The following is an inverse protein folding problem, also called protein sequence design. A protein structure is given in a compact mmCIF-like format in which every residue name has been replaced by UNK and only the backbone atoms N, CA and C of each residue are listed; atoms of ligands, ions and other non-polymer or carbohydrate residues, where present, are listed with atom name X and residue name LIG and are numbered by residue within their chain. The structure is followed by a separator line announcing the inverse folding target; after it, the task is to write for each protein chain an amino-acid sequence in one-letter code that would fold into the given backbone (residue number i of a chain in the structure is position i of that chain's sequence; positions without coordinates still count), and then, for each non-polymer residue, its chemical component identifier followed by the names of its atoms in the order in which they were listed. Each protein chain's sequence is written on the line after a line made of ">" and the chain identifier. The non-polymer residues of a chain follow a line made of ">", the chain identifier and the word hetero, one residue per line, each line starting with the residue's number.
data_IF_044515629624
#
_entry.id   IF_044515629624
#
_cell.length_a   1.000
_cell.length_b   1.000
_cell.length_c   1.000
_cell.angle_alpha   90.00
_cell.angle_beta   90.00
_cell.angle_gamma   90.00
#
_symmetry.space_group_name_H-M   'P 1'
#
loop_
_entity.id
_entity.type
_entity.pdbx_description
1 polymer ?
#
# COMPACT_ATOMS: atom_id res chain seq x y z
N UNK A 1 17.80 1.53 -6.64
CA UNK A 1 18.10 0.16 -7.38
C UNK A 1 19.57 -0.08 -6.26
N UNK A 2 20.83 1.15 -6.34
CA UNK A 2 22.15 0.57 -5.33
C UNK A 2 21.77 -0.16 -3.99
N UNK A 3 20.89 0.29 -3.07
CA UNK A 3 20.44 -0.32 -1.86
C UNK A 3 20.64 -1.67 -2.14
N UNK A 4 19.81 -2.06 -2.88
CA UNK A 4 19.28 -3.56 -3.26
C UNK A 4 20.17 -4.62 -3.90
N UNK A 5 21.50 -3.97 -4.47
CA UNK A 5 22.10 -4.48 -5.39
C UNK A 5 22.93 -5.92 -5.04
N UNK A 6 23.20 -5.69 -3.30
CA UNK A 6 23.71 -7.08 -2.64
C UNK A 6 22.74 -7.84 -2.54
N UNK A 7 21.25 -8.23 -3.23
CA UNK A 7 20.14 -8.93 -3.25
C UNK A 7 20.35 -9.80 -4.04
N UNK A 8 21.26 -9.90 -5.63
CA UNK A 8 21.38 -10.20 -6.47
C UNK A 8 22.26 -10.90 -7.01
N UNK A 9 22.64 -12.31 -7.37
CA UNK A 9 23.55 -13.44 -7.14
C UNK A 9 24.08 -12.72 -8.71
N UNK A 10 23.72 -12.00 -9.40
CA UNK A 10 24.27 -11.95 -10.70
C UNK A 10 24.07 -10.17 -11.57
N UNK A 11 24.66 -9.72 -12.48
CA UNK A 11 24.80 -8.16 -12.48
C UNK A 11 23.03 -8.10 -13.56
N UNK A 12 22.69 -8.87 -14.16
CA UNK A 12 21.48 -9.56 -15.32
C UNK A 12 20.19 -9.44 -14.49
N UNK A 13 19.63 -10.19 -13.84
CA UNK A 13 18.55 -10.18 -12.78
C UNK A 13 18.61 -8.75 -12.20
N UNK A 14 19.66 -8.32 -11.85
CA UNK A 14 19.92 -7.17 -11.17
C UNK A 14 19.07 -5.71 -12.01
N UNK A 15 19.94 -5.59 -13.26
CA UNK A 15 19.81 -4.92 -14.35
C UNK A 15 18.00 -5.16 -14.67
N UNK A 16 17.62 -6.04 -14.91
CA UNK A 16 16.38 -6.44 -15.33
C UNK A 16 15.05 -5.93 -14.16
N UNK A 17 15.63 -6.08 -12.70
CA UNK A 17 14.90 -5.46 -11.53
C UNK A 17 14.95 -4.40 -11.93
N UNK A 18 15.52 -3.40 -12.16
CA UNK A 18 15.52 -2.11 -12.36
C UNK A 18 15.01 -1.69 -13.17
N UNK A 19 14.53 -2.51 -14.46
CA UNK A 19 14.42 -2.52 -15.67
C UNK A 19 12.19 -2.60 -15.17
N UNK A 20 12.33 -3.68 -14.63
CA UNK A 20 10.98 -4.01 -13.83
C UNK A 20 10.34 -3.25 -13.06
N UNK A 21 11.26 -2.50 -11.95
CA UNK A 21 11.06 -1.70 -11.76
C UNK A 21 10.28 0.13 -12.26
N UNK A 22 11.05 0.32 -13.10
CA UNK A 22 11.11 1.61 -13.83
C UNK A 22 9.91 1.26 -14.46
N UNK A 23 9.41 0.19 -14.92
CA UNK A 23 8.55 -0.10 -15.92
C UNK A 23 7.09 0.02 -15.38
N UNK A 24 6.85 -0.36 -13.91
CA UNK A 24 6.25 -0.67 -12.58
C UNK A 24 6.11 1.21 -12.30
N UNK A 25 6.79 1.99 -12.41
CA UNK A 25 6.66 3.24 -12.28
C UNK A 25 6.58 4.16 -13.60
N UNK A 26 6.37 3.74 -14.99
CA UNK A 26 5.78 3.63 -16.18
C UNK A 26 4.35 4.22 -15.68
N UNK A 27 3.41 5.38 -16.71
CA UNK A 27 2.35 5.63 -17.23
C UNK A 27 2.18 4.16 -18.11
N UNK A 28 1.80 2.87 -17.79
CA UNK A 28 1.97 1.76 -19.06
C UNK A 28 0.27 1.60 -18.30
N UNK A 29 -0.62 1.62 -19.42
CA UNK A 29 -1.96 1.13 -19.17
C UNK A 29 -2.17 -0.31 -18.44
N UNK A 30 -1.28 -0.85 -18.40
CA UNK A 30 -1.50 -2.07 -17.55
C UNK A 30 -0.14 -2.86 -17.04
N UNK A 31 0.16 -2.96 -15.62
CA UNK A 31 1.69 -2.94 -15.37
C UNK A 31 1.63 -5.20 -15.02
N UNK A 32 2.21 -5.41 -16.49
CA UNK A 32 2.00 -7.24 -16.40
C UNK A 32 3.93 -7.33 -17.09
N UNK A 33 4.64 -8.70 -17.07
CA UNK A 33 5.41 -8.71 -17.89
C UNK A 33 5.38 -8.37 -19.14
N UNK A 34 4.44 -8.30 -20.11
CA UNK A 34 4.46 -8.36 -21.62
C UNK A 34 4.50 -6.73 -21.61
N UNK A 35 3.66 -6.07 -21.08
CA UNK A 35 3.74 -4.57 -21.35
C UNK A 35 5.33 -3.80 -20.76
N UNK A 36 5.17 -4.52 -19.64
CA UNK A 36 6.56 -3.75 -19.15
C UNK A 36 8.30 -4.12 -19.80
N UNK A 37 8.15 -5.27 -20.41
CA UNK A 37 8.89 -5.97 -21.33
C UNK A 37 8.87 -5.16 -22.44
N UNK A 38 7.92 -5.05 -23.55
CA UNK A 38 7.69 -4.15 -24.73
C UNK A 38 8.26 -3.10 -24.60
N UNK A 39 7.77 -1.94 -23.07
CA UNK A 39 8.79 -0.84 -22.68
C UNK A 39 10.04 -0.20 -22.61
N UNK A 40 9.81 -1.95 -21.87
CA UNK A 40 11.58 -2.33 -21.74
C UNK A 40 12.53 -2.08 -22.83
N UNK A 41 12.23 -2.17 -24.13
CA UNK A 41 12.82 -2.87 -25.70
C UNK A 41 12.99 -4.41 -25.27
N UNK A 42 11.98 -5.32 -25.26
CA UNK A 42 12.11 -6.77 -24.89
C UNK A 42 11.24 -6.92 -26.22
N UNK A 43 11.45 -8.07 -27.09
CA UNK A 43 10.49 -8.99 -27.90
C UNK A 43 9.62 -9.74 -27.64
N UNK A 44 9.66 -9.89 -26.11
CA UNK A 44 9.01 -11.24 -25.46
C UNK A 44 9.18 -10.83 -24.07
N UNK A 45 7.85 -11.51 -22.92
CA UNK A 45 7.89 -11.40 -21.68
C UNK A 45 9.14 -12.33 -21.32
N UNK A 46 9.45 -13.16 -21.49
CA UNK A 46 10.40 -14.02 -20.92
C UNK A 46 11.28 -14.03 -20.18
N UNK A 47 12.13 -12.57 -20.40
CA UNK A 47 13.35 -12.22 -19.32
C UNK A 47 12.42 -11.29 -18.08
N UNK A 48 11.49 -11.02 -17.89
CA UNK A 48 10.47 -10.57 -16.67
C UNK A 48 9.95 -11.68 -16.08
N UNK A 49 9.63 -12.64 -17.02
CA UNK A 49 9.18 -14.17 -16.23
C UNK A 49 10.08 -14.73 -15.86
N UNK A 50 11.12 -14.68 -16.39
CA UNK A 50 12.66 -15.15 -15.97
C UNK A 50 13.12 -14.79 -14.43
N UNK A 51 13.45 -13.40 -14.28
CA UNK A 51 13.48 -12.81 -13.13
C UNK A 51 12.43 -12.75 -11.71
N UNK A 52 11.54 -13.09 -12.06
CA UNK A 52 10.15 -13.59 -10.99
C UNK A 52 10.39 -15.32 -10.96
N UNK A 53 9.99 -15.68 -11.94
CA UNK A 53 10.42 -17.35 -11.68
C UNK A 53 11.49 -18.15 -11.31
N UNK A 54 12.73 -17.47 -12.04
CA UNK A 54 13.77 -18.92 -11.78
C UNK A 54 15.18 -17.86 -11.28
N UNK A 55 15.62 -16.61 -11.88
CA UNK A 55 16.54 -15.75 -11.03
C UNK A 55 16.94 -16.29 -9.97
N UNK A 56 17.78 -16.00 -9.16
CA UNK A 56 18.48 -15.87 -8.09
C UNK A 56 19.07 -14.89 -7.46
N UNK A 57 17.88 -14.25 -6.69
CA UNK A 57 17.20 -12.91 -5.69
C UNK A 57 16.61 -13.62 -4.53
N UNK A 58 16.89 -12.77 -3.54
CA UNK A 58 16.03 -12.94 -2.10
C UNK A 58 15.13 -11.45 -2.34
N UNK A 59 14.16 -12.13 -2.12
CA UNK A 59 12.77 -11.31 -2.14
C UNK A 59 12.82 -10.95 -0.38
N UNK A 60 12.58 -11.65 0.41
CA UNK A 60 12.66 -11.48 1.87
C UNK A 60 13.84 -10.30 2.46
N UNK A 61 15.29 -10.75 1.68
CA UNK A 61 16.27 -9.18 2.05
C UNK A 61 16.00 -7.79 1.18
N UNK A 62 15.13 -7.86 0.15
CA UNK A 62 14.78 -7.10 -0.47
C UNK A 62 13.76 -6.49 0.38
N UNK A 63 12.67 -7.42 1.17
CA UNK A 63 11.21 -7.03 1.76
C UNK A 63 12.50 -5.79 2.85
N UNK A 64 13.18 -6.59 3.76
CA UNK A 64 14.11 -6.04 4.88
C UNK A 64 14.40 -4.88 4.28
N UNK A 65 15.50 -4.29 3.38
CA UNK A 65 15.87 -3.28 2.53
C UNK A 65 15.11 -2.15 2.40
N UNK A 66 13.46 -2.43 2.03
CA UNK A 66 12.36 -1.89 1.43
C UNK A 66 12.03 -1.33 3.24
N UNK A 67 12.11 -1.96 4.14
CA UNK A 67 11.44 -1.71 5.70
C UNK A 67 12.49 -0.46 6.06
N UNK A 68 13.98 -0.97 5.69
CA UNK A 68 14.57 -0.21 6.26
C UNK A 68 14.83 1.43 5.68
N UNK A 69 14.47 1.33 4.12
CA UNK A 69 14.60 2.69 3.34
C UNK A 69 13.10 3.35 3.79
N UNK A 70 11.73 2.86 4.23
CA UNK A 70 10.97 3.36 4.60
C UNK A 70 10.95 4.15 6.12
N UNK A 71 11.27 3.20 6.79
CA UNK A 71 11.91 3.69 8.50
C UNK A 71 12.66 4.79 8.85
N UNK A 72 14.11 5.07 7.62
CA UNK A 72 14.83 5.88 7.49
C UNK A 72 14.06 6.76 7.17
N UNK A 73 13.26 6.84 6.35
CA UNK A 73 13.12 8.21 5.31
C UNK A 73 12.01 8.86 5.90
N UNK A 74 10.55 7.75 6.27
CA UNK A 74 9.22 8.78 6.49
C UNK A 74 9.47 8.55 8.20
N UNK A 75 11.24 8.81 8.50
CA UNK A 75 10.74 8.60 10.33
C UNK A 75 9.60 8.99 10.93
N UNK A 76 9.33 8.66 12.21
CA UNK A 76 8.86 9.01 13.14
C UNK A 76 7.90 8.69 13.94
N UNK A 77 8.16 9.14 15.17
CA UNK A 77 8.37 8.82 16.91
C UNK A 77 6.93 8.36 17.05
N UNK A 78 5.90 8.72 16.17
CA UNK A 78 4.71 8.90 16.78
C UNK A 78 3.42 7.97 15.86
N UNK A 79 5.14 7.22 14.52
CA UNK A 79 4.12 5.99 14.04
C UNK A 79 3.53 4.89 13.89
N UNK A 80 2.77 4.43 13.51
CA UNK A 80 1.72 3.38 13.99
C UNK A 80 1.60 1.84 12.68
N UNK A 81 1.89 1.28 13.53
CA UNK A 81 2.31 0.14 12.57
C UNK A 81 0.45 -0.37 12.09
N UNK A 82 0.17 -0.59 10.62
CA UNK A 82 -1.21 -0.65 10.62
C UNK A 82 -1.18 -2.43 9.87
N UNK A 83 -1.74 -3.17 10.40
CA UNK A 83 -2.24 -4.60 9.58
C UNK A 83 -3.40 -4.43 9.19
N UNK A 84 -3.40 -4.52 7.63
CA UNK A 84 -4.70 -5.03 6.88
C UNK A 84 -4.11 -6.06 6.02
N UNK A 85 -5.53 -6.67 5.28
CA UNK A 85 -5.35 -7.55 4.01
C UNK A 85 -6.09 -6.87 2.78
N UNK A 86 -5.53 -7.12 1.58
CA UNK A 86 -5.87 -7.09 0.03
C UNK A 86 -6.41 -8.25 -0.44
N UNK A 87 -7.49 -8.68 -1.61
CA UNK A 87 -7.41 -9.58 -2.10
C UNK A 87 -7.76 -9.42 -3.43
N UNK A 88 -7.01 -9.98 -3.89
CA UNK A 88 -7.01 -9.85 -6.08
C UNK A 88 -7.87 -10.64 -6.24
N UNK A 89 -9.22 -10.50 -6.60
CA UNK A 89 -9.82 -11.37 -7.59
C UNK A 89 -9.21 -12.19 -9.18
N UNK A 90 -8.95 -13.90 -8.63
CA UNK A 90 -8.38 -14.16 -9.94
C UNK A 90 -9.24 -15.48 -10.38
N UNK A 91 -9.72 -15.92 -11.70
CA UNK A 91 -9.97 -16.73 -12.26
C UNK A 91 -9.18 -18.02 -11.94
N UNK A 92 -10.01 -19.04 -11.79
CA UNK A 92 -9.26 -20.86 -11.64
C UNK A 92 -8.49 -21.10 -10.35
N UNK A 93 -8.14 -22.53 -10.57
CA UNK A 93 -7.26 -22.85 -9.33
C UNK A 93 -5.92 -23.36 -9.06
N UNK A 94 -5.17 -22.33 -10.21
CA UNK A 94 -4.10 -22.86 -10.25
C UNK A 94 -3.12 -21.80 -9.22
N UNK A 95 -3.92 -20.32 -9.31
CA UNK A 95 -3.07 -19.22 -8.50
C UNK A 95 -2.70 -19.83 -6.81
N UNK A 96 -1.48 -19.25 -6.95
CA UNK A 96 -1.05 -19.82 -5.00
C UNK A 96 -2.52 -19.57 -3.90
N UNK A 97 -2.70 -19.47 -3.29
CA UNK A 97 -3.68 -19.80 -2.09
C UNK A 97 -5.01 -19.28 -3.05
N UNK A 98 -5.15 -19.12 -3.73
CA UNK A 98 -6.59 -18.74 -4.11
C UNK A 98 -7.58 -19.75 -3.71
N UNK A 99 -8.85 -19.31 -3.35
CA UNK A 99 -10.09 -20.24 -2.81
C UNK A 99 -11.52 -18.78 -3.13
N UNK A 100 -12.69 -19.43 -2.86
CA UNK A 100 -13.52 -18.86 -2.57
C UNK A 100 -13.85 -18.52 -1.25
N UNK A 101 -13.19 -17.25 -1.15
CA UNK A 101 -13.63 -16.27 0.13
C UNK A 101 -14.30 -14.78 0.21
N UNK A 102 -14.56 -14.20 1.22
CA UNK A 102 -15.11 -13.16 1.31
C UNK A 102 -13.52 -11.92 1.02
N UNK A 103 -13.74 -11.31 0.01
CA UNK A 103 -12.72 -10.32 -0.37
C UNK A 103 -13.20 -8.55 -0.11
N UNK A 104 -12.84 -7.80 0.95
CA UNK A 104 -12.99 -6.68 0.91
C UNK A 104 -12.93 -5.66 -0.81
N UNK A 105 -12.10 -5.95 -1.79
CA UNK A 105 -12.15 -5.31 -3.06
C UNK A 105 -13.23 -5.25 -3.27
N UNK A 106 -14.09 -6.81 -3.47
CA UNK A 106 -15.46 -7.15 -4.64
C UNK A 106 -16.45 -7.12 -3.31
N UNK A 107 -16.24 -6.74 -2.64
CA UNK A 107 -17.75 -6.81 -1.20
C UNK A 107 -18.49 -8.12 -1.29
N UNK A 108 -17.85 -9.44 -1.62
CA UNK A 108 -18.87 -10.27 -1.71
C UNK A 108 -18.04 -11.89 -1.89
N UNK A 109 -18.02 -13.21 -1.69
CA UNK A 109 -17.46 -14.01 -1.62
C UNK A 109 -16.98 -14.03 -3.07
N UNK A 110 -15.42 -14.08 -3.48
CA UNK A 110 -15.18 -14.49 -4.85
C UNK A 110 -14.21 -15.34 -4.70
N UNK A 111 -13.76 -16.13 -6.03
CA UNK A 111 -12.37 -16.43 -6.28
C UNK A 111 -11.18 -15.60 -6.25
N UNK A 112 -10.62 -15.37 -5.05
CA UNK A 112 -9.67 -14.26 -4.62
C UNK A 112 -8.34 -14.89 -3.89
N UNK A 113 -7.26 -14.03 -4.15
CA UNK A 113 -5.99 -14.36 -4.10
C UNK A 113 -6.01 -13.27 -2.62
N UNK A 114 -5.57 -13.70 -1.11
CA UNK A 114 -5.54 -12.92 -0.40
C UNK A 114 -4.21 -12.56 0.26
N UNK A 115 -3.44 -11.60 0.63
CA UNK A 115 -2.32 -11.10 1.58
C UNK A 115 -2.43 -10.03 2.65
N UNK A 116 -1.62 -10.26 3.55
CA UNK A 116 -1.77 -9.65 5.09
C UNK A 116 -0.06 -8.72 4.17
N UNK A 117 -0.44 -7.47 5.14
CA UNK A 117 0.53 -6.49 4.95
C UNK A 117 0.58 -5.55 6.12
N UNK A 118 2.04 -5.25 6.45
CA UNK A 118 1.97 -4.45 7.37
C UNK A 118 2.92 -3.03 6.86
N UNK A 119 1.53 -2.12 7.25
CA UNK A 119 2.03 -0.37 7.00
C UNK A 119 2.48 0.20 7.97
N UNK A 120 3.99 0.49 8.01
CA UNK A 120 4.63 1.93 8.84
C UNK A 120 3.51 3.15 8.15
N UNK A 121 2.69 3.58 9.12
CA UNK A 121 2.53 4.69 9.27
C UNK A 121 2.70 6.15 10.06
N UNK A 122 2.96 7.31 9.29
CA UNK A 122 3.58 8.27 9.95
C UNK A 122 3.42 9.46 9.54
N UNK A 123 3.55 10.46 10.33
CA UNK A 123 3.32 11.93 9.92
C UNK A 123 3.57 12.37 8.63
N UNK A 124 4.83 12.32 8.31
CA UNK A 124 5.57 12.27 6.51
C UNK A 124 5.15 11.34 5.44
N UNK A 125 4.27 10.35 5.82
CA UNK A 125 3.91 9.32 5.21
C UNK A 125 3.61 8.18 5.56
N UNK A 126 3.15 6.87 4.80
CA UNK A 126 2.78 5.68 4.68
C UNK A 126 3.83 4.86 3.62
N UNK A 127 4.03 3.72 3.79
CA UNK A 127 4.39 2.33 3.31
C UNK A 127 3.87 1.15 3.60
N UNK A 128 3.78 0.11 2.95
CA UNK A 128 4.04 -1.11 3.43
C UNK A 128 5.64 -1.55 3.37
N UNK A 129 5.72 -2.16 4.70
CA UNK A 129 6.98 -2.57 5.16
C UNK A 129 7.08 -4.25 5.70
N UNK A 130 6.34 -5.06 5.24
CA UNK A 130 5.94 -6.11 5.05
C UNK A 130 4.93 -7.11 4.30
N UNK A 131 4.76 -8.06 3.79
CA UNK A 131 3.93 -8.90 3.01
C UNK A 131 4.23 -10.05 3.13
N UNK A 132 2.51 -10.96 3.43
CA UNK A 132 2.41 -12.18 3.76
C UNK A 132 1.11 -13.04 2.81
N UNK A 133 1.62 -14.33 1.94
CA UNK A 133 0.47 -14.69 1.58
C UNK A 133 -0.42 -15.23 2.48
N UNK A 134 -1.78 -15.14 2.31
CA UNK A 134 -2.91 -15.92 2.72
C UNK A 134 -2.63 -17.13 2.05
N UNK A 135 -2.42 -18.36 2.62
CA UNK A 135 -2.66 -19.62 2.51
C UNK A 135 -3.76 -20.64 3.28
N UNK A 136 -4.46 -20.81 2.37
CA UNK A 136 -5.64 -21.15 3.09
C UNK A 136 -5.58 -23.05 3.58
N UNK A 137 -6.52 -23.35 4.23
CA UNK A 137 -6.21 -24.83 4.48
C UNK A 137 -6.33 -25.93 3.40
N UNK A 138 -7.52 -25.04 2.66
CA UNK A 138 -7.82 -25.93 1.42
C UNK A 138 -6.16 -26.11 0.57
N UNK A 139 -5.23 -25.22 0.80
CA UNK A 139 -4.30 -26.06 0.27
C UNK A 139 -3.03 -26.34 0.82
N UNK A 140 -3.04 -26.00 1.63
CA UNK A 140 -2.02 -26.70 2.86
C UNK A 140 -2.28 -28.62 3.27
N UNK A 141 -3.94 -28.65 3.01
CA UNK A 141 -3.91 -30.06 3.05
C UNK A 141 -3.97 -30.73 1.47
N UNK A 142 -3.57 -30.27 0.47
CA UNK A 142 -2.84 -30.42 -0.91
C UNK A 142 -1.15 -30.28 -0.68
N UNK A 143 -0.68 -31.62 -0.55
CA UNK A 143 0.57 -31.05 -0.22
C UNK A 143 1.51 -30.96 -2.23
N UNK A 144 0.74 -31.55 -3.07
CA UNK A 144 0.95 -31.89 -4.60
C UNK A 144 0.64 -30.35 -5.01
N UNK A 145 -0.66 -29.82 -4.80
CA UNK A 145 -0.59 -28.39 -5.13
C UNK A 145 -0.04 -27.24 -4.41
N UNK A 146 0.59 -27.49 -3.10
CA UNK A 146 1.78 -26.70 -2.59
C UNK A 146 3.05 -26.57 -3.69
N UNK A 147 3.59 -27.83 -4.03
CA UNK A 147 4.84 -28.08 -4.60
C UNK A 147 4.55 -27.50 -5.78
N UNK A 148 3.52 -27.86 -6.77
CA UNK A 148 3.01 -27.07 -8.14
C UNK A 148 3.35 -25.82 -7.72
N UNK A 149 2.46 -25.11 -7.13
CA UNK A 149 2.67 -23.49 -6.36
C UNK A 149 4.10 -23.25 -6.19
N UNK A 150 4.64 -23.95 -5.72
CA UNK A 150 5.93 -23.71 -5.22
C UNK A 150 5.98 -23.03 -4.23
N UNK A 151 5.16 -23.51 -3.23
CA UNK A 151 5.01 -23.41 -1.89
C UNK A 151 6.26 -24.81 -1.23
N UNK A 152 7.08 -23.96 0.27
CA UNK A 152 7.86 -24.77 1.01
C UNK A 152 7.25 -25.99 1.48
N UNK A 153 7.83 -27.27 1.70
CA UNK A 153 7.64 -28.28 2.11
C UNK A 153 6.69 -28.45 3.19
N UNK A 154 7.02 -27.91 4.00
CA UNK A 154 6.73 -27.45 5.55
C UNK A 154 5.67 -26.14 5.40
N UNK A 155 5.06 -26.14 4.48
CA UNK A 155 3.80 -24.77 4.62
C UNK A 155 2.85 -25.40 5.13
N UNK A 156 2.75 -24.59 6.67
CA UNK A 156 1.55 -25.06 7.47
C UNK A 156 0.59 -24.21 7.17
N UNK A 157 -0.39 -24.25 7.51
CA UNK A 157 -1.93 -23.38 7.82
C UNK A 157 -1.26 -22.22 8.96
N UNK A 158 -1.69 -20.85 8.57
CA UNK A 158 -1.60 -19.96 9.43
C UNK A 158 -2.63 -18.58 9.13
N UNK A 159 -3.54 -17.97 10.00
CA UNK A 159 -4.07 -17.53 10.62
C UNK A 159 -3.65 -15.80 9.93
N UNK A 160 -4.63 -15.23 9.57
CA UNK A 160 -4.03 -14.23 9.30
C UNK A 160 -3.54 -13.02 10.63
N UNK A 161 -4.29 -13.04 11.65
CA UNK A 161 -3.64 -12.68 12.65
C UNK A 161 -2.18 -13.12 13.31
N UNK A 162 -2.14 -14.93 12.94
CA UNK A 162 -0.85 -15.30 12.97
C UNK A 162 0.41 -14.84 12.33
N UNK A 163 0.01 -14.32 11.18
CA UNK A 163 0.21 -13.96 9.93
C UNK A 163 1.13 -12.40 10.19
N UNK A 164 0.21 -11.63 10.70
CA UNK A 164 0.37 -10.41 11.10
C UNK A 164 1.42 -10.32 12.34
N UNK A 165 0.97 -11.19 13.53
CA UNK A 165 2.35 -11.24 14.81
C UNK A 165 3.70 -11.26 13.99
N UNK A 166 3.43 -12.64 13.39
CA UNK A 166 5.29 -12.85 12.90
C UNK A 166 5.69 -11.63 11.93
N UNK A 167 4.88 -11.00 11.44
CA UNK A 167 5.40 -9.95 10.48
C UNK A 167 5.89 -8.60 11.64
N UNK A 168 4.70 -8.40 12.72
CA UNK A 168 5.36 -7.39 13.46
C UNK A 168 6.95 -7.71 14.18
N UNK A 169 6.70 -9.21 14.89
CA UNK A 169 7.85 -9.84 15.48
C UNK A 169 9.04 -9.54 14.40
N UNK A 170 8.93 -9.93 13.01
CA UNK A 170 9.97 -9.45 12.04
C UNK A 170 10.62 -8.34 12.31
N UNK A 171 9.78 -6.86 12.67
CA UNK A 171 9.88 -5.67 12.17
C UNK A 171 10.80 -5.10 13.45
N UNK A 172 10.05 -5.82 14.85
CA UNK A 172 10.88 -5.62 16.25
C UNK A 172 12.10 -6.12 16.39
N UNK A 173 12.00 -7.80 15.83
CA UNK A 173 13.60 -8.46 15.80
C UNK A 173 14.61 -7.25 14.91
N UNK A 174 14.13 -7.42 13.85
CA UNK A 174 15.00 -6.24 12.93
C UNK A 174 15.56 -5.07 14.01
N UNK A 175 15.53 -4.52 15.16
CA UNK A 175 15.32 -3.22 16.14
C UNK A 175 15.17 -1.79 15.53
N UNK A 176 13.85 -2.09 14.89
CA UNK A 176 12.57 -1.01 14.63
C UNK A 176 12.14 -1.02 15.60
N UNK A 177 11.79 0.52 16.31
CA UNK A 177 10.61 0.79 17.63
C UNK A 177 9.14 1.28 17.40
N UNK A 178 8.19 1.43 17.73
CA UNK A 178 7.27 1.97 17.22
C UNK A 178 6.30 1.56 18.13
N UNK A 179 5.51 2.74 18.61
CA UNK A 179 4.65 2.33 19.97
C UNK A 179 3.43 1.62 19.92
N UNK A 180 3.21 1.71 18.89
CA UNK A 180 1.15 1.53 18.57
C UNK A 180 1.15 1.15 17.55
N UNK A 181 -0.18 -0.18 17.79
CA UNK A 181 -0.26 -1.36 16.23
C UNK A 181 -1.80 -0.85 16.16
N UNK A 182 -2.30 -1.23 15.11
CA UNK A 182 -3.34 -0.70 15.25
C UNK A 182 -4.14 -1.97 13.29
N UNK A 183 -5.28 -2.29 13.46
CA UNK A 183 -6.18 -3.64 13.01
C UNK A 183 -7.72 -3.87 13.29
N UNK A 184 -7.92 -4.18 11.81
CA UNK A 184 -9.47 -4.64 11.73
C UNK A 184 -9.99 -5.61 12.78
N UNK A 185 -11.00 -6.40 12.42
CA UNK A 185 -12.00 -6.82 13.70
C UNK A 185 -11.27 -8.36 13.73
N UNK A 186 -10.73 -8.65 12.37
CA UNK A 186 -10.21 -10.07 12.19
C UNK A 186 -8.83 -10.14 12.99
N UNK A 187 -8.44 -9.28 13.16
CA UNK A 187 -6.68 -8.73 14.38
C UNK A 187 -7.54 -8.26 15.73
N UNK A 188 -8.45 -7.89 15.91
CA UNK A 188 -8.71 -7.28 17.07
C UNK A 188 -9.12 -8.38 18.02
N UNK A 189 -10.19 -9.86 17.10
CA UNK A 189 -10.92 -10.53 17.87
C UNK A 189 -10.11 -11.20 18.39
N UNK A 190 -8.69 -11.63 18.20
CA UNK A 190 -7.62 -12.19 18.10
C UNK A 190 -6.71 -12.76 19.78
N UNK A 191 -7.48 -13.14 20.64
CA UNK A 191 -6.50 -13.23 22.04
C UNK A 191 -4.79 -13.24 21.65
N UNK A 192 -4.64 -14.22 21.12
CA UNK A 192 -3.03 -14.16 20.94
C UNK A 192 -2.41 -13.73 20.30
N UNK A 193 -2.90 -13.03 19.06
CA UNK A 193 -2.39 -11.29 19.00
C UNK A 193 -2.16 -10.47 19.71
N UNK A 194 -3.24 -10.13 20.53
CA UNK A 194 -3.28 -9.32 21.35
C UNK A 194 -1.78 -9.63 22.52
N UNK A 195 -2.43 -10.66 22.80
CA UNK A 195 -1.04 -10.82 24.24
C UNK A 195 0.37 -10.84 23.57
N UNK A 196 0.38 -11.49 22.93
CA UNK A 196 1.83 -11.26 22.13
C UNK A 196 2.35 -9.48 21.87
N UNK A 197 1.66 -8.84 21.35
CA UNK A 197 1.88 -7.14 21.46
C UNK A 197 2.02 -6.33 22.67
N UNK A 198 1.42 -7.27 23.79
CA UNK A 198 1.50 -6.89 24.99
C UNK A 198 3.05 -7.20 25.96
N UNK A 199 3.39 -8.47 25.40
CA UNK A 199 4.61 -9.48 25.94
C UNK A 199 5.74 -8.86 25.49
N UNK A 200 5.25 -7.87 24.04
CA UNK A 200 6.59 -6.95 23.04
C UNK A 200 6.18 -5.75 23.99
N UNK A 201 5.46 -5.33 24.36
CA UNK A 201 5.31 -3.77 24.83
C UNK A 201 4.69 -2.68 24.34
N UNK A 202 4.02 -3.58 23.19
CA UNK A 202 3.05 -2.37 22.54
C UNK A 202 1.98 -1.93 22.85
N UNK A 203 1.44 -0.98 22.76
CA UNK A 203 0.56 -0.24 22.90
C UNK A 203 -0.58 -0.31 21.24
N UNK A 204 -1.54 -1.21 21.39
CA UNK A 204 -2.76 -0.97 20.35
C UNK A 204 -4.14 -0.49 20.64
N UNK A 205 -4.29 -0.51 19.25
CA UNK A 205 -6.01 -0.09 19.24
C UNK A 205 -6.36 -1.23 17.79
N UNK A 206 -7.49 -1.98 18.16
CA UNK A 206 -7.38 -3.19 17.45
C UNK A 206 -9.22 -3.00 17.49
N UNK A 207 -10.09 -2.72 16.41
CA UNK A 207 -10.87 -2.63 16.38
C UNK A 207 -11.73 -4.73 16.77
N UNK A 208 -13.11 -4.10 17.15
CA UNK A 208 -13.92 -4.92 17.36
C UNK A 208 -15.11 -5.71 17.40
N UNK A 209 -15.64 -6.52 17.24
CA UNK A 209 -17.67 -6.99 17.07
C UNK A 209 -17.74 -6.42 18.12
N UNK A 210 -19.41 -5.48 18.05
CA UNK A 210 -20.24 -5.04 18.51
C UNK A 210 -20.51 -6.05 19.69
N UNK A 211 -20.45 -6.97 19.64
CA UNK A 211 -20.92 -8.27 20.38
C UNK A 211 -20.05 -8.67 21.11
N UNK A 212 -18.45 -8.28 21.00
CA UNK A 212 -17.41 -8.56 21.59
C UNK A 212 -17.88 -8.25 23.10
N UNK A 213 -16.97 -9.22 23.72
CA UNK A 213 -17.51 -9.36 25.35
C UNK A 213 -16.24 -8.64 26.06
N UNK A 214 -16.48 -7.86 27.16
CA UNK A 214 -15.39 -7.16 27.72
C UNK A 214 -15.74 -7.07 29.19
N UNK A 215 -14.99 -7.29 30.29
CA UNK A 215 -14.78 -8.00 31.14
C UNK A 215 -14.32 -6.49 31.74
N UNK A 216 -15.51 -5.63 32.60
CA UNK A 216 -15.75 -4.54 33.61
C UNK A 216 -15.54 -4.47 34.93
N UNK A 217 -15.69 -3.66 35.97
CA UNK A 217 -15.62 -3.87 37.47
C UNK A 217 -17.33 -4.35 37.85
N UNK A 218 -17.95 -4.04 36.92
CA UNK A 218 -19.36 -4.22 37.34
C UNK A 218 -19.53 -5.68 36.52
N UNK A 219 -19.03 -6.59 35.80
CA UNK A 219 -18.94 -7.98 35.56
C UNK A 219 -18.82 -7.61 33.64
N UNK A 220 -18.79 -8.81 33.29
CA UNK A 220 -18.79 -8.70 32.07
C UNK A 220 -20.06 -8.23 30.62
N UNK A 221 -20.18 -7.94 29.75
CA UNK A 221 -20.55 -7.27 28.97
C UNK A 221 -20.14 -6.69 27.11
N UNK A 222 -21.57 -6.82 26.72
CA UNK A 222 -21.04 -6.68 25.62
C UNK A 222 -20.95 -5.28 25.11
N UNK A 223 -19.98 -4.87 23.94
CA UNK A 223 -19.52 -3.60 24.06
C UNK A 223 -20.93 -2.63 23.57
N UNK A 224 -21.83 -3.23 22.87
CA UNK A 224 -22.77 -2.40 22.10
C UNK A 224 -23.88 -2.35 23.78
N UNK A 225 -23.56 -3.02 24.32
CA UNK A 225 -24.60 -3.15 25.78
C UNK A 225 -23.76 -2.05 26.72
N UNK A 226 -22.98 -1.71 26.46
CA UNK A 226 -21.90 -1.23 27.00
C UNK A 226 -22.27 0.52 26.43
N UNK A 227 -22.38 0.15 25.38
CA UNK A 227 -22.44 1.83 24.87
C UNK A 227 -23.93 2.85 25.15
N UNK A 228 -24.81 1.51 25.08
CA UNK A 228 -25.97 2.14 25.29
C UNK A 228 -26.34 2.92 26.78
N UNK A 229 -25.42 2.30 27.68
CA UNK A 229 -25.37 2.69 29.49
C UNK A 229 -24.81 4.37 29.34
N UNK A 230 -23.49 4.70 28.17
CA UNK A 230 -22.99 5.48 28.19
C UNK A 230 -24.02 6.76 28.24
N UNK A 231 -23.33 7.94 29.15
CA UNK A 231 -24.19 9.03 29.61
C UNK A 231 -23.74 9.90 28.31
N UNK A 232 -24.70 11.00 28.17
CA UNK A 232 -24.29 12.10 26.90
C UNK A 232 -23.04 12.45 27.12
N UNK A 233 -22.83 13.02 28.42
CA UNK A 233 -21.61 13.76 28.85
C UNK A 233 -20.11 13.20 28.72
N UNK A 234 -19.94 11.51 28.96
CA UNK A 234 -18.73 10.63 28.44
C UNK A 234 -18.58 10.75 27.14
N UNK A 235 -19.12 11.38 25.71
CA UNK A 235 -19.09 11.25 24.37
C UNK A 235 -18.27 13.14 24.03
N UNK A 236 -16.52 12.82 24.02
CA UNK A 236 -16.08 13.73 23.55
C UNK A 236 -15.60 14.14 21.68
N UNK A 237 -15.89 15.41 21.29
CA UNK A 237 -15.24 15.34 20.16
C UNK A 237 -14.28 15.49 19.75
N UNK A 238 -13.79 14.37 19.05
CA UNK A 238 -11.79 14.74 18.44
C UNK A 238 -11.80 14.00 17.00
N UNK A 239 -11.07 14.59 16.42
CA UNK A 239 -10.44 14.13 14.92
C UNK A 239 -9.86 13.27 15.18
N UNK A 240 -9.91 11.95 13.76
CA UNK A 240 -9.34 10.84 13.74
C UNK A 240 -8.01 11.15 12.84
N UNK A 241 -7.26 12.12 12.61
CA UNK A 241 -6.64 12.00 11.36
C UNK A 241 -7.19 13.07 10.05
N UNK A 242 -6.69 13.42 9.78
CA UNK A 242 -7.07 14.61 8.21
C UNK A 242 -7.56 13.32 7.46
N UNK A 243 -8.84 13.63 6.30
CA UNK A 243 -9.06 13.04 5.82
C UNK A 243 -8.77 13.61 4.02
N UNK A 244 -9.43 13.51 3.34
CA UNK A 244 -9.24 14.30 1.44
C UNK A 244 -10.40 15.24 1.42
N UNK A 245 -11.64 15.60 2.61
CA UNK A 245 -12.39 16.33 3.03
C UNK A 245 -11.77 17.53 3.88
N UNK A 246 -10.84 17.31 4.52
CA UNK A 246 -10.26 17.88 5.84
C UNK A 246 -10.60 16.72 7.42
N UNK A 247 -10.18 17.58 8.48
CA UNK A 247 -10.44 17.04 9.49
C UNK A 247 -11.38 16.19 10.02
N UNK A 248 -11.55 14.82 10.04
CA UNK A 248 -12.64 13.59 10.13
C UNK A 248 -12.72 13.85 12.28
N UNK A 249 -14.02 14.27 12.35
CA UNK A 249 -14.61 15.00 13.25
C UNK A 249 -15.30 13.47 13.89
N UNK A 250 -15.40 12.45 15.01
CA UNK A 250 -16.23 11.76 15.43
C UNK A 250 -16.28 12.15 17.03
N UNK A 251 -17.13 11.67 17.65
CA UNK A 251 -18.13 11.51 18.74
C UNK A 251 -16.88 10.20 19.56
N UNK A 252 -16.24 10.24 20.61
CA UNK A 252 -15.14 9.43 21.04
C UNK A 252 -16.06 9.40 22.75
N UNK A 253 -16.06 7.64 23.13
CA UNK A 253 -16.10 7.22 24.70
C UNK A 253 -15.23 6.51 25.08
N UNK A 254 -14.71 6.22 26.17
CA UNK A 254 -13.63 5.05 26.73
C UNK A 254 -14.42 4.83 27.94
N UNK A 255 -14.25 3.34 28.27
CA UNK A 255 -14.60 2.29 29.17
C UNK A 255 -13.13 1.91 29.84
N UNK A 256 -12.99 1.73 30.46
CA UNK A 256 -11.74 1.26 31.38
C UNK A 256 -12.27 -0.30 31.76
N UNK A 257 -11.13 -1.29 30.99
CA UNK A 257 -11.58 -2.95 31.44
C UNK A 257 -10.73 -3.35 32.60
N UNK A 258 -11.82 -4.15 33.02
CA UNK A 258 -11.26 -4.51 34.78
C UNK A 258 -10.56 -6.12 34.07
N UNK A 259 -9.52 -6.29 34.08
CA UNK A 259 -8.34 -6.60 33.97
C UNK A 259 -6.92 -6.90 34.95
N UNK A 260 -6.81 -8.10 35.52
CA UNK A 260 -5.87 -8.13 36.84
C UNK A 260 -4.35 -7.79 35.91
N UNK A 261 -3.89 -8.40 35.07
CA UNK A 261 -2.50 -7.95 34.83
C UNK A 261 -2.63 -6.42 34.41
N UNK A 262 -0.91 -6.21 34.42
CA UNK A 262 -0.18 -4.80 34.24
C UNK A 262 -0.74 -4.37 32.94
N UNK A 263 -0.87 -2.71 33.08
CA UNK A 263 -1.18 -2.08 31.85
C UNK A 263 -2.68 -1.32 31.92
N UNK A 264 -3.19 -0.82 31.09
CA UNK A 264 -3.89 0.18 30.46
C UNK A 264 -4.94 -0.58 29.30
N UNK A 265 -6.28 -1.35 30.01
CA UNK A 265 -6.86 -1.99 28.65
C UNK A 265 -8.33 -1.56 29.23
N UNK A 266 -8.65 -0.75 27.67
CA UNK A 266 -9.96 -0.14 27.51
C UNK A 266 -10.48 -0.17 26.49
N UNK A 267 -12.01 -0.24 26.23
CA UNK A 267 -13.30 -0.35 24.99
C UNK A 267 -12.80 1.67 24.78
N UNK A 268 -12.29 1.53 22.96
CA UNK A 268 -12.91 2.71 22.72
C UNK A 268 -14.11 2.87 22.00
N UNK A 269 -14.67 3.59 21.84
CA UNK A 269 -16.04 3.54 21.54
C UNK A 269 -16.36 5.27 20.06
N UNK A 270 -16.50 4.84 19.35
CA UNK A 270 -16.30 5.49 18.07
C UNK A 270 -17.80 5.61 17.48
N UNK A 271 -18.64 7.03 17.30
CA UNK A 271 -19.58 7.18 17.00
C UNK A 271 -19.49 8.26 15.58
N UNK A 272 -20.49 7.75 14.51
CA UNK A 272 -20.33 8.19 13.42
C UNK A 272 -21.61 9.85 13.97
N UNK A 273 -20.99 11.07 13.85
CA UNK A 273 -21.85 12.51 14.33
C UNK A 273 -22.76 12.31 13.36
N UNK A 274 -22.96 12.08 11.98
CA UNK A 274 -24.13 12.40 11.15
C UNK A 274 -24.99 10.69 11.19
N UNK A 275 -24.16 9.50 11.27
CA UNK A 275 -25.57 8.32 10.54
C UNK A 275 -25.18 7.47 12.23
N UNK A 276 -24.79 8.21 13.48
CA UNK A 276 -25.11 7.50 14.73
C UNK A 276 -24.32 6.19 14.98
N UNK A 277 -23.74 5.58 13.38
CA UNK A 277 -22.99 4.24 13.47
C UNK A 277 -21.74 3.88 14.25
N UNK A 278 -21.82 3.10 15.31
CA UNK A 278 -20.97 2.77 16.15
C UNK A 278 -19.66 1.62 15.43
N UNK A 279 -19.03 2.47 15.83
CA UNK A 279 -17.09 1.16 16.09
C UNK A 279 -16.26 1.24 17.17
N UNK A 280 -15.58 -0.36 17.45
CA UNK A 280 -15.90 -0.83 18.92
C UNK A 280 -14.00 -0.90 18.45
N UNK A 281 -13.34 -0.58 19.82
CA UNK A 281 -11.87 -0.59 19.95
C UNK A 281 -11.13 -1.51 21.16
N UNK A 282 -10.88 -2.51 21.33
CA UNK A 282 -9.98 -2.86 22.04
C UNK A 282 -8.45 -2.44 22.16
N UNK A 283 -8.17 -1.38 23.39
CA UNK A 283 -7.25 -0.65 23.53
C UNK A 283 -6.23 -1.40 24.48
N UNK A 284 -5.08 -1.45 24.55
CA UNK A 284 -3.73 -1.70 25.30
C UNK A 284 -2.76 -0.48 25.37
N UNK A 285 -2.48 0.05 26.43
CA UNK A 285 -1.24 0.88 26.77
C UNK A 285 -0.26 0.30 27.70
N UNK A 286 1.08 0.36 28.04
CA UNK A 286 1.67 -0.36 29.07
C UNK A 286 1.43 1.10 30.50
N UNK A 287 1.60 2.33 30.37
CA UNK A 287 1.37 3.18 30.58
C UNK A 287 -0.06 4.28 30.40
N UNK A 288 -0.78 5.04 31.00
CA UNK A 288 -1.49 6.08 30.67
C UNK A 288 -1.54 6.64 29.79
N UNK A 289 -2.67 7.12 28.66
CA UNK A 289 -1.90 7.81 27.41
C UNK A 289 -3.51 8.50 27.15
N UNK A 290 -2.93 10.01 26.55
CA UNK A 290 -4.31 11.09 26.52
C UNK A 290 -5.67 9.57 25.70
N UNK A 291 -6.54 10.10 25.75
CA UNK A 291 -7.62 9.82 24.95
C UNK A 291 -6.95 9.94 22.99
N UNK A 292 -6.79 11.19 23.05
CA UNK A 292 -6.32 11.66 21.80
C UNK A 292 -4.88 11.22 20.91
N UNK A 293 -4.50 10.44 21.51
CA UNK A 293 -3.53 8.84 21.35
C UNK A 293 -3.93 7.73 20.81
N UNK A 294 -5.39 7.60 21.34
CA UNK A 294 -6.02 6.10 21.15
C UNK A 294 -6.75 6.63 19.99
N UNK A 295 -7.52 7.90 19.84
CA UNK A 295 -8.42 8.31 18.24
C UNK A 295 -7.59 8.46 17.25
N UNK A 296 -5.95 8.97 17.24
CA UNK A 296 -4.65 9.31 16.49
C UNK A 296 -4.44 7.32 15.99
N UNK A 297 -4.38 6.51 16.84
CA UNK A 297 -4.03 5.38 16.67
C UNK A 297 -5.41 4.65 15.68
N UNK A 298 -6.41 4.85 15.78
CA UNK A 298 -7.57 3.92 15.93
C UNK A 298 -7.89 5.17 14.02
N UNK A 299 -7.30 6.14 14.14
CA UNK A 299 -7.60 7.10 12.68
C UNK A 299 -6.56 6.79 11.68
N UNK A 300 -5.72 5.99 12.14
CA UNK A 300 -4.07 5.33 11.53
C UNK A 300 -4.63 4.61 10.39
N UNK A 301 -5.85 3.82 10.90
CA UNK A 301 -6.20 2.72 9.83
C UNK A 301 -6.59 2.98 8.76
N UNK A 302 -6.98 3.84 8.29
CA UNK A 302 -7.53 4.56 7.28
C UNK A 302 -5.91 4.90 6.08
N UNK A 303 -4.98 4.97 6.57
CA UNK A 303 -3.82 4.83 5.60
C UNK A 303 -3.36 3.65 5.24
N UNK A 304 -3.74 2.34 5.71
CA UNK A 304 -3.78 1.47 5.06
C UNK A 304 -4.43 1.38 3.76
N UNK A 305 -6.09 1.67 3.74
CA UNK A 305 -6.55 1.54 2.62
C UNK A 305 -6.24 2.44 1.42
N UNK A 306 -5.45 3.54 2.16
CA UNK A 306 -4.61 4.48 0.95
C UNK A 306 -3.87 4.25 0.66
N UNK A 307 -2.37 3.38 1.37
CA UNK A 307 -1.56 2.96 0.82
C UNK A 307 -2.21 1.49 -0.33
N UNK A 308 -3.26 0.70 -0.20
CA UNK A 308 -3.90 -0.40 -1.65
C UNK A 308 -4.17 0.70 -1.99
N UNK A 309 -4.52 1.63 -2.32
CA UNK A 309 -5.38 2.43 -3.77
C UNK A 309 -3.92 2.75 -4.73
N UNK A 310 -2.74 3.83 -3.68
CA UNK A 310 -1.85 3.88 -3.87
C UNK A 310 -1.02 3.16 -4.52
N UNK A 311 -0.46 1.76 -4.19
CA UNK A 311 -0.03 0.47 -4.47
C UNK A 311 -0.84 0.00 -5.89
N UNK A 312 -1.65 -0.45 -5.50
CA UNK A 312 -2.54 -0.97 -6.72
C UNK A 312 -2.43 -0.03 -7.92
N UNK A 313 -2.91 1.33 -7.81
CA UNK A 313 -3.12 2.44 -8.45
C UNK A 313 -1.97 2.98 -9.75
N UNK A 314 -0.73 2.71 -8.54
CA UNK A 314 0.38 3.31 -9.22
C UNK A 314 1.13 2.30 -9.16
N UNK A 315 1.69 1.77 -8.30
CA UNK A 315 3.00 -0.04 -8.30
C UNK A 315 2.28 -1.30 -9.18
N UNK A 316 0.82 -0.92 -9.28
CA UNK A 316 0.86 -2.29 -10.09
C UNK A 316 0.40 -3.37 -9.38
N UNK A 317 0.51 -3.31 -7.84
CA UNK A 317 0.56 -4.70 -6.69
C UNK A 317 -0.64 -5.40 -7.30
N UNK A 318 -1.72 -5.34 -7.67
CA UNK A 318 -2.71 -6.52 -8.02
C UNK A 318 -2.50 -6.78 -9.68
N UNK A 319 -2.03 -6.07 -10.56
CA UNK A 319 -1.39 -6.33 -11.89
C UNK A 319 -1.05 -7.42 -12.43
N UNK A 320 -0.52 -8.07 -11.43
CA UNK A 320 0.31 -9.70 -11.68
C UNK A 320 -0.26 -10.38 -12.40
N UNK A 321 0.14 -11.36 -13.54
CA UNK A 321 -0.06 -12.68 -13.99
C UNK A 321 0.40 -13.72 -12.95
N UNK A 322 1.32 -13.49 -12.61
CA UNK A 322 1.73 -14.49 -12.07
C UNK A 322 0.94 -15.85 -10.91
N UNK A 323 1.56 -17.00 -11.34
CA UNK A 323 0.42 -18.38 -10.39
C UNK A 323 1.53 -18.74 -8.99
N UNK A 324 2.82 -19.01 -9.21
CA UNK A 324 3.74 -19.46 -8.15
C UNK A 324 4.03 -18.74 -7.33
N UNK A 325 4.05 -19.29 -6.01
CA UNK A 325 4.45 -18.28 -4.78
C UNK A 325 5.94 -17.70 -5.29
N UNK A 326 6.99 -18.41 -5.28
CA UNK A 326 7.95 -17.40 -5.55
C UNK A 326 7.61 -16.02 -6.43
N UNK A 327 7.11 -16.61 -7.18
CA UNK A 327 6.62 -15.17 -8.58
C UNK A 327 6.06 -14.20 -8.05
N UNK A 328 4.87 -14.80 -6.98
CA UNK A 328 3.98 -14.00 -6.43
C UNK A 328 4.68 -13.09 -5.39
N UNK A 329 5.27 -13.38 -4.73
CA UNK A 329 6.14 -12.69 -3.46
C UNK A 329 7.32 -12.06 -3.75
N UNK A 330 8.10 -12.03 -4.72
CA UNK A 330 8.76 -10.89 -5.86
C UNK A 330 8.17 -10.01 -6.61
N UNK A 331 7.47 -10.22 -6.96
CA UNK A 331 6.26 -9.13 -7.54
C UNK A 331 5.89 -8.07 -6.87
N UNK A 332 5.26 -8.65 -5.83
CA UNK A 332 4.89 -7.86 -4.74
C UNK A 332 5.67 -7.36 -3.42
N UNK A 333 6.99 -7.79 -3.52
CA UNK A 333 8.70 -7.41 -3.46
C UNK A 333 8.59 -5.52 -4.09
N UNK A 334 8.73 -5.83 -5.62
CA UNK A 334 9.28 -4.88 -6.70
C UNK A 334 8.20 -3.82 -6.45
N UNK A 335 6.54 -3.97 -6.18
CA UNK A 335 5.52 -3.07 -6.14
C UNK A 335 5.65 -2.28 -4.73
N UNK A 336 5.82 -3.11 -3.76
CA UNK A 336 6.24 -2.20 -2.27
C UNK A 336 7.70 -1.29 -2.57
N UNK A 337 8.77 -1.88 -3.41
CA UNK A 337 9.46 -1.00 -3.10
C UNK A 337 9.61 0.12 -4.31
N UNK A 338 8.86 0.31 -5.45
CA UNK A 338 8.28 0.84 -6.60
C UNK A 338 7.33 2.27 -5.23
N UNK A 339 6.51 1.94 -4.42
CA UNK A 339 5.28 2.44 -3.52
C UNK A 339 5.95 3.61 -2.69
N UNK A 340 7.05 2.65 -1.84
CA UNK A 340 8.04 3.01 -0.84
C UNK A 340 9.03 4.27 -1.58
N UNK A 341 9.36 4.04 -2.81
CA UNK A 341 10.07 5.10 -3.54
C UNK A 341 9.43 6.14 -3.50
N UNK A 342 8.36 6.14 -3.99
CA UNK A 342 6.78 7.65 -4.53
C UNK A 342 6.34 7.78 -3.24
N UNK A 343 6.47 7.17 -1.88
CA UNK A 343 5.34 7.70 -1.15
C UNK A 343 6.96 8.67 -0.31
N UNK A 344 8.22 8.17 -0.15
CA UNK A 344 9.39 8.90 0.65
C UNK A 344 9.71 9.93 -0.52
N UNK A 345 9.70 10.15 -2.17
CA UNK A 345 9.53 11.18 -3.39
C UNK A 345 8.54 12.43 -2.60
N UNK A 346 7.23 11.76 -2.39
CA UNK A 346 6.26 12.85 -2.04
C UNK A 346 6.21 13.43 -0.50
N UNK A 347 7.12 12.61 0.24
CA UNK A 347 7.22 13.37 1.49
C UNK A 347 7.89 14.23 1.73
N UNK A 348 8.92 14.19 0.73
CA UNK A 348 10.52 15.04 0.24
C UNK A 348 9.39 16.82 0.40
N UNK A 349 9.25 16.26 -1.64
CA UNK A 349 8.57 17.48 -2.43
C UNK A 349 7.87 18.27 -1.34
N UNK A 350 6.96 17.33 -0.37
CA UNK A 350 5.82 18.30 0.25
C UNK A 350 7.08 19.09 1.78
N UNK A 351 8.19 18.56 1.80
CA UNK A 351 8.59 19.11 2.76
C UNK A 351 9.43 20.74 2.19
N UNK A 352 9.71 20.44 1.16
CA UNK A 352 10.57 21.33 0.07
C UNK A 352 9.78 22.82 0.21
N UNK A 353 8.53 22.20 -0.42
CA UNK A 353 7.39 22.89 -1.02
C UNK A 353 6.22 22.73 -0.82
N UNK A 354 5.64 23.58 0.63
CA UNK A 354 4.44 23.69 1.47
C UNK A 354 3.58 24.69 0.22
N UNK A 355 2.88 23.34 -0.52
CA UNK A 355 1.90 23.97 -1.08
C UNK A 355 0.75 24.97 -0.66
N UNK A 356 -0.12 25.89 -1.36
CA UNK A 356 -1.04 26.37 -0.51
C UNK A 356 -2.44 25.15 -0.32
N UNK A 357 -2.54 24.38 1.09
CA UNK A 357 -3.41 23.83 1.49
C UNK A 357 -3.23 22.60 0.50
N UNK A 358 -2.21 21.78 0.80
CA UNK A 358 -2.44 20.12 1.06
C UNK A 358 -3.92 19.36 0.30
N UNK A 359 -3.39 19.26 -1.29
CA UNK A 359 -4.27 18.17 -2.03
C UNK A 359 -4.07 16.86 -2.09
N UNK A 360 -4.54 16.61 -1.33
CA UNK A 360 -4.76 14.67 -1.33
C UNK A 360 -4.39 14.99 -2.86
N UNK A 361 -3.11 14.36 -3.66
CA UNK A 361 -2.80 14.25 -4.86
C UNK A 361 -3.67 13.02 -5.45
N UNK A 362 -4.90 13.65 -6.31
CA UNK A 362 -5.66 12.61 -7.21
C UNK A 362 -3.94 12.09 -8.09
N UNK A 363 -4.27 10.83 -8.70
CA UNK A 363 -4.14 10.25 -9.86
C UNK A 363 -3.30 11.21 -10.81
N UNK A 364 -3.67 11.92 -11.53
CA UNK A 364 -2.96 12.97 -12.06
C UNK A 364 -2.21 14.12 -11.60
N UNK A 365 -1.58 14.44 -10.14
CA UNK A 365 -0.96 15.04 -9.70
C UNK A 365 0.28 14.66 -9.78
N UNK A 366 0.07 13.13 -9.32
CA UNK A 366 1.60 12.19 -9.14
C UNK A 366 2.10 12.26 -10.65
N UNK A 367 1.04 12.08 -11.38
CA UNK A 367 1.36 11.48 -13.18
C UNK A 367 2.10 12.47 -13.77
N UNK A 368 1.85 14.41 -13.34
CA UNK A 368 2.75 15.20 -13.75
C UNK A 368 4.43 15.35 -12.93
N UNK A 369 3.59 15.28 -12.12
CA UNK A 369 5.17 15.31 -10.88
C UNK A 369 6.31 14.65 -11.38
N UNK A 370 6.07 13.34 -11.33
CA UNK A 370 7.00 11.79 -11.43
C UNK A 370 7.81 12.03 -13.37
N UNK A 371 6.90 12.74 -13.66
CA UNK A 371 7.13 12.61 -15.46
C UNK A 371 8.85 14.12 -15.32
N UNK A 372 8.47 15.13 -14.15
CA UNK A 372 9.22 16.30 -14.14
C UNK A 372 10.83 15.75 -12.92
N UNK A 373 10.91 14.86 -12.48
CA UNK A 373 11.86 14.07 -11.56
C UNK A 373 12.18 13.20 -12.29
N UNK A 374 11.76 12.42 -13.50
CA UNK A 374 12.09 11.29 -14.16
C UNK A 374 12.88 11.95 -15.93
N UNK A 375 13.33 12.97 -15.66
CA UNK A 375 14.48 13.73 -16.48
C UNK A 375 15.37 12.31 -16.77
N UNK A 376 15.83 12.12 -18.37
CA UNK A 376 16.87 11.41 -18.94
C UNK A 376 18.41 11.25 -18.01
N UNK A 377 18.57 10.42 -17.37
CA UNK A 377 19.99 10.30 -16.62
C UNK A 377 20.38 9.52 -17.80
N UNK A 378 21.24 10.41 -19.01
CA UNK A 378 21.84 9.68 -20.12
C UNK A 378 22.89 8.69 -19.23
N UNK A 379 22.63 7.42 -19.52
CA UNK A 379 23.83 6.61 -18.90
C UNK A 379 24.74 6.14 -20.60
N UNK A 380 25.38 6.30 -20.31
CA UNK A 380 26.41 6.60 -22.02
C UNK A 380 26.81 5.23 -21.62
N UNK A 381 26.11 4.47 -22.52
CA UNK A 381 26.32 2.44 -22.85
C UNK A 381 27.65 3.02 -24.23
N UNK A 382 28.23 2.58 -24.48
CA UNK A 382 29.17 3.10 -25.84
C UNK A 382 28.47 2.66 -27.03
N UNK A 383 29.07 3.57 -27.88
CA UNK A 383 29.06 3.68 -29.44
C UNK A 383 28.75 1.89 -30.09
N UNK A 384 28.18 1.65 -30.85
CA UNK A 384 28.19 1.49 -32.25
C UNK A 384 26.89 1.88 -32.63
N UNK A 385 27.47 2.58 -34.05
CA UNK A 385 25.97 2.80 -34.86
C UNK A 385 25.37 2.20 -36.22
N UNK A 386 24.75 1.69 -36.01
CA UNK A 386 24.48 0.97 -37.82
C UNK A 386 22.80 2.41 -38.38
N UNK A 387 22.82 2.37 -39.43
CA UNK A 387 21.48 3.05 -39.93
C UNK A 387 20.86 2.88 -40.93
N UNK A 388 19.35 2.64 -40.48
CA UNK A 388 18.21 2.64 -42.09
C UNK A 388 17.13 3.15 -41.34
N UNK A 389 16.89 4.13 -41.65
CA UNK A 389 16.19 4.42 -43.34
C UNK A 389 15.07 4.66 -43.72
N UNK A 390 14.20 5.74 -43.71
CA UNK A 390 12.75 6.12 -43.28
C UNK A 390 12.30 5.65 -44.51
N UNK A 391 10.70 5.30 -44.54
CA UNK A 391 9.73 4.51 -45.72
C UNK A 391 8.51 5.51 -44.69
N UNK A 392 7.58 6.17 -46.04
CA UNK A 392 6.30 6.83 -45.56
C UNK A 392 5.03 6.09 -45.71
N UNK A 393 4.20 6.06 -45.42
CA UNK A 393 2.90 5.28 -44.81
C UNK A 393 2.15 4.74 -46.00
N UNK A 394 0.77 4.41 -45.87
CA UNK A 394 -0.71 5.41 -45.53
C UNK A 394 -1.76 4.48 -44.47
N UNK A 395 -2.26 5.24 -44.05
CA UNK A 395 -3.82 5.14 -43.87
C UNK A 395 -4.41 4.21 -43.28
N UNK A 396 -5.79 4.61 -42.38
CA UNK A 396 -6.85 4.25 -42.00
C UNK A 396 -7.92 3.80 -42.31
N UNK A 397 -8.60 2.79 -41.69
CA UNK A 397 -10.05 2.07 -41.47
C UNK A 397 -10.50 2.40 -40.19
N UNK A 398 -11.38 2.56 -40.53
CA UNK A 398 -12.86 3.19 -39.31
C UNK A 398 -13.70 2.02 -38.92
N UNK A 399 -13.95 1.65 -37.36
CA UNK A 399 -14.94 0.67 -36.90
C UNK A 399 -16.15 1.61 -36.24
N UNK A 400 -17.15 1.14 -36.35
CA UNK A 400 -18.54 1.43 -36.35
C UNK A 400 -18.89 0.40 -35.25
N UNK A 401 -19.84 1.20 -34.27
CA UNK A 401 -20.43 0.25 -32.77
C UNK A 401 -21.58 -0.80 -33.18
N UNK A 402 -21.91 -1.86 -32.93
CA UNK A 402 -22.58 -2.44 -32.07
C UNK A 402 -24.36 -2.93 -32.65
N UNK A 403 -24.51 -4.40 -32.64
CA UNK A 403 -26.03 -4.44 -32.46
C UNK A 403 -26.00 -5.91 -32.08
N UNK A 404 -26.29 -6.19 -30.58
CA UNK A 404 -26.68 -7.51 -30.17
C UNK A 404 -28.62 -7.55 -29.99
N UNK A 405 -29.26 -8.87 -30.93
CA UNK A 405 -30.43 -9.24 -30.65
C UNK A 405 -30.88 -9.32 -29.31
N UNK A 406 -32.26 -9.07 -29.48
CA UNK A 406 -33.49 -9.86 -28.46
C UNK A 406 -33.58 -11.32 -27.70
N UNK A 407 -33.97 -11.55 -26.48
CA UNK A 407 -34.54 -12.46 -25.94
C UNK A 407 -35.26 -12.13 -24.90
N UNK A 408 -37.00 -12.54 -24.38
CA UNK A 408 -38.01 -11.72 -23.95
C UNK A 408 -38.52 -12.17 -22.95
N UNK A 409 -39.18 -12.17 -21.94
CA UNK A 409 -40.48 -12.92 -21.11
C UNK A 409 -40.10 -12.13 -19.64
N UNK A 410 -41.76 -11.59 -18.91
CA UNK A 410 -42.68 -11.42 -19.54
C UNK A 410 -43.52 -10.67 -18.13
N UNK A 411 -44.83 -10.70 -18.27
CA UNK A 411 -45.71 -10.62 -17.19
C UNK A 411 -46.36 -9.51 -16.70
N UNK A 412 -46.84 -7.95 -16.65
CA UNK A 412 -48.09 -7.23 -16.72
C UNK A 412 -48.69 -7.34 -14.62
N UNK A 413 -49.32 -6.47 -14.32
CA UNK A 413 -50.50 -5.49 -14.89
C UNK A 413 -50.45 -4.33 -14.52
N UNK A 414 -51.38 -3.37 -15.01
CA UNK A 414 -51.02 -1.78 -14.85
C UNK A 414 -51.75 -0.89 -14.21
N UNK A 415 -51.45 0.37 -13.63
CA UNK A 415 -52.99 1.52 -13.65
C UNK A 415 -52.10 2.52 -13.28
N UNK A 416 -52.09 3.96 -13.25
CA UNK A 416 -52.11 5.72 -12.92
C UNK A 416 -51.82 6.55 -13.91
N UNK A 417 -53.12 7.20 -14.45
CA UNK A 417 -52.80 8.34 -15.62
C UNK A 417 -52.53 9.46 -14.05
N UNK A 418 -51.24 10.91 -14.29
CA UNK A 418 -51.46 11.99 -13.73
C UNK A 418 -50.60 12.95 -14.96
N UNK A 419 -51.23 13.77 -15.52
CA UNK A 419 -50.65 15.11 -16.29
C UNK A 419 -50.58 16.04 -15.01
N UNK A 420 -49.18 16.69 -15.77
CA UNK A 420 -48.52 17.88 -14.93
C UNK A 420 -47.37 18.15 -16.09
N UNK A 421 -47.78 19.22 -16.67
CA UNK A 421 -47.22 20.35 -17.35
C UNK A 421 -46.70 21.74 -16.50
N UNK A 422 -45.03 21.78 -16.99
CA UNK A 422 -44.53 22.90 -17.23
C UNK A 422 -43.41 23.44 -17.60
N UNK A 423 -43.04 24.46 -17.73
CA UNK A 423 -42.98 25.14 -19.30
C UNK A 423 -41.33 25.00 -19.65
N UNK A 424 -41.18 25.22 -21.00
CA UNK A 424 -39.94 26.00 -21.70
C UNK A 424 -39.79 27.28 -21.40
N UNK A 425 -38.59 27.84 -20.60
CA UNK A 425 -37.21 28.79 -21.09
C UNK A 425 -35.77 28.44 -21.23
N UNK A 426 -34.49 29.37 -22.00
CA UNK A 426 -34.97 29.68 -23.17
C UNK A 426 -33.37 29.30 -23.33
N UNK A 427 -32.62 29.12 -24.80
CA UNK A 427 -31.20 28.93 -24.62
C UNK A 427 -30.68 30.06 -25.53
N UNK A 428 -29.10 30.67 -24.70
CA UNK A 428 -28.38 31.21 -25.66
C UNK A 428 -27.06 32.00 -24.87
N UNK A 429 -26.03 31.41 -24.56
CA UNK A 429 -24.75 31.92 -25.07
C UNK A 429 -24.08 33.21 -24.77
N UNK A 430 -22.75 33.28 -24.17
CA UNK A 430 -21.40 33.55 -25.14
C UNK A 430 -20.57 33.11 -24.30
N UNK A 431 -19.23 33.02 -25.40
CA UNK A 431 -17.83 32.76 -24.93
C UNK A 431 -17.20 33.71 -24.24
N UNK A 432 -16.27 33.68 -23.69
CA UNK A 432 -14.53 34.45 -24.10
C UNK A 432 -13.96 34.33 -22.70
N UNK A 433 -12.40 33.99 -23.05
CA UNK A 433 -11.14 34.20 -23.11
C UNK A 433 -10.13 33.52 -23.52
N UNK A 434 -9.44 33.82 -23.99
CA UNK A 434 -7.84 33.43 -24.54
C UNK A 434 -7.13 34.16 -25.06
N UNK A 435 -5.83 34.59 -24.86
CA UNK A 435 -4.95 35.19 -25.00
C UNK A 435 -4.39 36.67 -24.29
N UNK A 436 -3.32 36.95 -23.35
CA UNK A 436 -2.05 37.15 -23.87
C UNK A 436 -1.17 36.97 -23.36
N UNK A 437 0.15 36.39 -23.34
CA UNK A 437 1.79 37.07 -23.20
C UNK A 437 2.25 38.33 -22.77
N UNK A 438 3.38 37.94 -22.15
CA UNK A 438 4.91 37.88 -22.36
C UNK A 438 5.77 37.78 -21.65
N UNK A 439 6.93 37.19 -22.07
CA UNK A 439 7.88 35.84 -21.54
C UNK A 439 9.19 37.54 -21.27
N UNK A 440 9.61 37.12 -19.96
CA UNK A 440 11.14 37.66 -19.50
C UNK A 440 12.11 36.88 -19.49
N UNK A 441 13.10 36.83 -20.44
CA UNK A 441 14.08 35.90 -20.52
C UNK A 441 15.20 37.64 -20.18
N UNK A 442 15.90 37.29 -19.14
CA UNK A 442 17.84 37.77 -19.08
C UNK A 442 17.84 37.42 -17.86
N UNK A 443 19.25 36.43 -17.84
CA UNK A 443 20.29 36.74 -18.69
C UNK A 443 21.59 36.36 -17.44
N UNK A 444 21.75 34.93 -16.98
CA UNK A 444 23.15 34.98 -16.45
C UNK A 444 24.32 34.61 -16.70
N UNK A 445 25.57 35.43 -16.89
CA UNK A 445 26.81 34.85 -17.43
C UNK A 445 27.34 33.90 -16.63
N UNK A 446 27.97 33.35 -17.43
CA UNK A 446 29.21 32.49 -16.42
C UNK A 446 30.37 33.49 -15.32
N UNK A 447 30.53 32.70 -14.83
CA UNK A 447 31.83 32.12 -14.08
C UNK A 447 32.42 30.88 -13.87
N UNK A 448 33.98 31.02 -14.07
CA UNK A 448 34.62 29.57 -14.20
C UNK A 448 34.47 28.90 -12.44
N UNK A 449 35.19 27.57 -12.79
CA UNK A 449 35.55 26.61 -11.95
C UNK A 449 36.71 26.78 -11.23
N UNK A 450 37.02 26.83 -10.17
CA UNK A 450 38.61 27.06 -10.21
C UNK A 450 39.41 25.30 -9.43
N UNK A 451 40.19 25.24 -10.25
CA UNK A 451 40.94 24.21 -10.02
C UNK A 451 42.31 24.56 -9.13
N UNK A 452 43.09 24.02 -8.17
CA UNK A 452 44.24 24.39 -7.65
C UNK A 452 44.22 23.04 -6.54
N UNK A 453 45.02 21.61 -6.57
CA UNK A 453 46.12 21.59 -6.90
C UNK A 453 47.22 21.45 -5.91
N UNK A 454 47.87 19.97 -5.62
CA UNK A 454 48.63 19.96 -4.70
C UNK A 454 48.62 19.52 -3.00
N UNK A 455 48.91 18.30 -2.54
CA UNK A 455 49.93 17.39 -3.45
C UNK A 455 49.96 16.38 -2.99
N UNK A 456 50.27 14.97 -3.69
CA UNK A 456 50.30 13.58 -3.34
C UNK A 456 51.63 13.32 -2.60
N UNK A 457 52.01 12.77 -1.20
CA UNK A 457 53.18 12.06 -0.55
C UNK A 457 52.70 10.50 -0.89
N UNK A 458 53.34 10.35 -1.49
CA UNK A 458 53.78 8.34 -1.46
C UNK A 458 55.01 8.10 -0.60
N UNK A 459 55.02 6.84 0.47
CA UNK A 459 55.92 6.21 0.71
C UNK A 459 55.53 5.55 1.85
N UNK A 460 55.15 4.85 2.30
CA UNK A 460 55.69 2.92 1.78
C UNK A 460 54.95 1.94 2.82
N UNK A 461 54.88 0.69 2.04
CA UNK A 461 54.40 -0.58 2.84
C UNK A 461 56.13 -1.12 3.30
N UNK A 462 55.98 -1.90 4.14
CA UNK A 462 55.70 -3.67 3.95
C UNK A 462 54.97 -3.91 4.91
N UNK A 463 54.36 -5.31 4.87
CA UNK A 463 54.72 -6.51 4.21
C UNK A 463 54.14 -7.05 5.80
N UNK A 464 53.06 -8.17 5.51
CA UNK A 464 53.25 -9.92 6.25
C UNK A 464 52.80 -9.74 7.78
N UNK A 465 51.50 -9.99 8.08
CA UNK A 465 51.85 -11.58 8.28
C UNK A 465 50.08 -12.38 8.56
N UNK A 466 49.67 -13.50 8.98
CA UNK A 466 49.04 -14.56 8.95
C UNK A 466 48.00 -14.34 9.72
N UNK A 467 46.72 -14.90 9.35
CA UNK A 467 45.80 -15.39 9.90
C UNK A 467 46.30 -16.47 11.24
N UNK A 468 45.73 -16.80 12.24
CA UNK A 468 44.03 -17.76 12.35
C UNK A 468 42.94 -16.52 12.12
#
# INVERSE_FOLDING_TARGET
>A
MGRFAGRFARAEPRLRAGRLVLGLLADLPRKNCWTIAEWAGEKAPYGMQHLLCRASWDADAVRDDVREYVVEHLHDEAAVLVVDETGDVKKGNRTVGVQRQYTGTAGRIENSQIAVYLVYAGMRGHAAVDRELYVPRSWTCDPDRCRAAGLGENTVFATKPELARVMIERFLDAGHRVGWVTGDEVYGGNPKLRSALEERGLGYVLAVACSAEVATKAGMFRADALAAKLPKHAWQKLWAGRGAKGHRFYDWAVIDLAEAAPGHRQLLIRRNRTTGELAYYRCHSARPVPLSTLVRTAGSRWRVEETFQTEKGLAGLDEHQVRRYPSWIRWVTLAMLVHAFLAVVLADEHAHRPGPHDLILSRPQVRERGRQAGAPVSVRLGHERCRVGSGTGPAAGAWMAGRSGRATGGLLPPAGDRRGALPRRQRHQVAGYARRFPALATGVCLLRPLAGCGTRGRAARPAAWCRP
#
